data_IF_645879953367
#
_entry.id   IF_645879953367
#
_cell.length_a   1.000
_cell.length_b   1.000
_cell.length_c   1.000
_cell.angle_alpha   90.00
_cell.angle_beta   90.00
_cell.angle_gamma   90.00
#
_symmetry.space_group_name_H-M   'P 1'
#
loop_
_entity.id
_entity.type
_entity.pdbx_description
1 polymer ?
#
# COMPACT_ATOMS: atom_id res chain seq x y z
N UNK A 1 0.90 22.37 -4.72
CA UNK A 1 0.95 21.65 -6.42
C UNK A 1 0.40 20.67 -6.35
N UNK A 2 -1.02 20.55 -7.08
CA UNK A 2 -1.77 18.80 -6.82
C UNK A 2 -0.93 17.95 -7.74
N UNK A 3 -0.98 17.53 -7.01
CA UNK A 3 0.16 16.03 -7.29
C UNK A 3 -0.74 15.32 -8.43
N UNK A 4 -0.41 15.25 -9.71
CA UNK A 4 -1.53 14.88 -10.73
C UNK A 4 -0.83 13.04 -10.81
N UNK A 5 -1.84 12.27 -10.04
CA UNK A 5 -1.42 10.54 -9.64
C UNK A 5 -0.65 9.91 -11.31
N UNK A 6 -1.40 11.10 -12.69
CA UNK A 6 -0.36 9.98 -13.55
C UNK A 6 0.94 10.10 -13.63
N UNK A 7 1.26 11.34 -13.14
CA UNK A 7 3.31 11.22 -13.32
C UNK A 7 3.61 10.29 -12.44
N UNK A 8 2.90 9.78 -11.08
CA UNK A 8 3.41 8.78 -10.37
C UNK A 8 4.34 7.31 -11.05
N UNK A 9 3.21 6.87 -11.88
CA UNK A 9 3.60 6.05 -12.32
C UNK A 9 3.91 5.65 -14.03
N UNK A 10 4.26 7.29 -14.66
CA UNK A 10 5.51 7.34 -15.55
C UNK A 10 6.67 7.48 -15.17
N UNK A 11 7.06 7.65 -13.86
CA UNK A 11 8.23 7.55 -13.46
C UNK A 11 9.67 6.55 -13.36
N UNK A 12 10.57 7.08 -13.98
CA UNK A 12 11.42 5.57 -14.25
C UNK A 12 12.17 4.66 -13.10
N UNK A 13 11.71 5.62 -11.83
CA UNK A 13 12.63 4.93 -10.41
C UNK A 13 11.53 3.78 -10.15
N UNK A 14 12.34 2.56 -9.48
CA UNK A 14 11.04 1.29 -9.13
C UNK A 14 10.42 1.29 -8.11
N UNK A 15 9.53 0.61 -8.13
CA UNK A 15 7.92 0.63 -7.24
C UNK A 15 8.20 -0.39 -6.72
N UNK A 16 7.42 -0.70 -5.68
CA UNK A 16 6.68 -1.49 -5.15
C UNK A 16 5.51 -2.69 -6.65
N UNK A 17 4.38 -1.80 -7.13
CA UNK A 17 4.18 -2.04 -8.20
C UNK A 17 4.92 -2.93 -9.25
N UNK A 18 6.04 -2.47 -9.64
CA UNK A 18 6.76 -2.94 -10.66
C UNK A 18 7.49 -4.21 -10.20
N UNK A 19 7.72 -4.39 -9.03
CA UNK A 19 8.60 -5.72 -8.60
C UNK A 19 7.23 -6.38 -8.44
N UNK A 20 5.52 -6.11 -8.40
CA UNK A 20 4.65 -7.02 -8.45
C UNK A 20 4.40 -7.69 -9.46
N UNK A 21 4.52 -6.64 -10.91
CA UNK A 21 4.21 -6.99 -12.05
C UNK A 21 5.44 -7.64 -12.43
N UNK A 22 6.93 -7.65 -12.18
CA UNK A 22 7.89 -8.64 -12.64
C UNK A 22 7.55 -10.09 -12.05
N UNK A 23 7.17 -10.19 -10.72
CA UNK A 23 7.32 -11.19 -10.17
C UNK A 23 5.80 -12.26 -10.89
N UNK A 24 4.87 -11.79 -11.39
CA UNK A 24 3.60 -11.83 -12.22
C UNK A 24 4.24 -12.75 -13.51
N UNK A 25 4.94 -11.77 -13.74
CA UNK A 25 5.80 -12.20 -15.06
C UNK A 25 6.52 -13.63 -14.80
N UNK A 26 7.43 -13.76 -13.75
CA UNK A 26 8.57 -14.77 -13.83
C UNK A 26 7.53 -16.05 -12.83
N UNK A 27 6.95 -15.64 -12.47
CA UNK A 27 5.98 -16.48 -11.42
C UNK A 27 4.15 -16.25 -11.88
N UNK A 28 3.65 -16.81 -12.94
CA UNK A 28 2.16 -16.36 -13.09
C UNK A 28 1.61 -18.10 -11.89
N UNK A 29 0.63 -16.44 -11.50
CA UNK A 29 -0.16 -17.54 -10.56
C UNK A 29 -1.55 -17.81 -11.31
N UNK A 30 -2.28 -19.02 -10.78
CA UNK A 30 -3.94 -18.61 -11.14
C UNK A 30 -4.56 -17.71 -10.48
N UNK A 31 -5.27 -17.12 -10.85
CA UNK A 31 -5.67 -15.81 -10.37
C UNK A 31 -7.31 -16.32 -10.47
N UNK A 32 -7.71 -16.26 -8.79
CA UNK A 32 -8.92 -16.46 -8.31
C UNK A 32 -9.74 -15.32 -8.45
N UNK A 33 -11.03 -15.06 -9.16
CA UNK A 33 -11.81 -13.60 -8.56
C UNK A 33 -11.62 -13.07 -9.59
N UNK A 34 -12.13 -11.86 -9.61
CA UNK A 34 -11.74 -10.82 -10.53
C UNK A 34 -10.94 -9.58 -9.46
N UNK A 35 -9.73 -9.64 -9.69
CA UNK A 35 -8.33 -8.58 -9.57
C UNK A 35 -8.68 -7.70 -10.10
N UNK A 36 -9.32 -7.27 -11.00
CA UNK A 36 -9.47 -6.17 -11.43
C UNK A 36 -10.76 -5.19 -10.92
N UNK A 37 -11.73 -5.81 -10.46
CA UNK A 37 -12.85 -5.43 -9.93
C UNK A 37 -12.29 -5.42 -8.07
N UNK A 38 -11.40 -5.93 -7.47
CA UNK A 38 -11.37 -5.83 -5.86
C UNK A 38 -10.27 -4.67 -6.08
N UNK A 39 -9.87 -4.48 -7.23
CA UNK A 39 -8.74 -3.45 -7.53
C UNK A 39 -9.21 -1.88 -7.15
N UNK A 40 -9.99 -1.69 -8.28
CA UNK A 40 -11.21 -1.43 -8.60
C UNK A 40 -11.98 -0.04 -7.45
N UNK A 41 -12.26 -1.26 -6.38
CA UNK A 41 -13.20 -1.31 -5.48
C UNK A 41 -12.17 -0.46 -4.36
N UNK A 42 -11.03 -1.02 -4.35
CA UNK A 42 -10.04 -0.74 -3.52
C UNK A 42 -9.58 0.59 -3.34
N UNK A 43 -9.32 1.29 -4.78
CA UNK A 43 -9.19 2.50 -5.73
C UNK A 43 -10.46 3.83 -4.81
N UNK A 44 -11.56 3.32 -4.70
CA UNK A 44 -12.79 3.55 -4.21
C UNK A 44 -12.44 4.32 -2.83
N UNK A 45 -12.84 2.98 -1.92
CA UNK A 45 -12.29 3.02 -0.74
C UNK A 45 -10.85 4.35 -0.35
N UNK A 46 -9.68 3.76 -0.79
CA UNK A 46 -8.48 4.41 -0.88
C UNK A 46 -8.52 6.19 -1.11
N UNK A 47 -9.60 6.17 -2.21
CA UNK A 47 -9.69 7.68 -2.34
C UNK A 47 -10.77 8.77 -1.45
N UNK A 48 -11.86 8.12 -0.95
CA UNK A 48 -12.70 8.57 0.27
C UNK A 48 -11.76 8.91 0.99
N UNK A 49 -10.73 7.94 1.70
CA UNK A 49 -10.52 8.23 2.88
C UNK A 49 -8.90 9.10 3.01
N UNK A 50 -8.21 9.03 1.87
CA UNK A 50 -7.20 9.62 1.77
C UNK A 50 -7.08 10.99 0.90
N UNK A 51 -8.36 10.77 -0.18
CA UNK A 51 -7.50 11.90 -1.49
C UNK A 51 -9.66 12.29 -1.84
N UNK A 52 -10.39 12.75 -0.51
CA UNK A 52 -11.36 12.86 -1.42
C UNK A 52 -12.28 14.39 -2.12
N UNK A 53 -10.97 15.10 -2.44
CA UNK A 53 -11.17 16.02 -3.41
C UNK A 53 -11.00 15.68 -5.23
N UNK A 54 -10.92 14.15 -5.74
CA UNK A 54 -10.92 13.10 -6.36
C UNK A 54 -12.37 12.40 -6.80
N UNK A 55 -13.23 12.57 -5.05
CA UNK A 55 -14.25 12.06 -5.52
C UNK A 55 -15.39 12.72 -5.56
N UNK A 56 -16.94 12.23 -6.89
CA UNK A 56 -17.87 12.97 -7.33
C UNK A 56 -18.61 12.37 -6.79
N UNK A 57 -19.23 12.63 -5.60
CA UNK A 57 -20.24 11.83 -4.86
C UNK A 57 -21.67 11.94 -5.77
N UNK A 58 -21.51 12.66 -6.88
CA UNK A 58 -22.94 13.68 -7.49
C UNK A 58 -23.04 12.14 -8.76
N UNK A 59 -21.47 12.11 -9.17
CA UNK A 59 -21.69 11.65 -10.65
C UNK A 59 -21.51 9.86 -10.28
N UNK A 60 -21.08 9.60 -8.74
CA UNK A 60 -20.13 8.02 -7.90
C UNK A 60 -18.78 8.12 -9.07
N UNK A 61 -18.00 8.85 -9.14
CA UNK A 61 -16.65 8.99 -9.66
C UNK A 61 -15.38 9.37 -9.04
N UNK A 62 -14.33 8.39 -9.33
CA UNK A 62 -13.37 8.83 -8.49
C UNK A 62 -12.37 9.05 -9.71
N UNK A 63 -11.76 10.18 -9.97
CA UNK A 63 -11.66 10.91 -11.53
C UNK A 63 -12.30 10.42 -12.60
N UNK A 64 -11.94 9.79 -13.46
CA UNK A 64 -12.77 9.32 -14.91
C UNK A 64 -13.45 7.90 -14.42
N UNK A 65 -12.98 7.26 -13.43
CA UNK A 65 -13.51 5.94 -13.54
C UNK A 65 -15.21 5.73 -12.17
N UNK A 66 -15.94 5.07 -13.15
CA UNK A 66 -17.46 5.15 -12.84
C UNK A 66 -17.71 3.87 -11.60
N UNK A 67 -18.61 4.19 -10.68
CA UNK A 67 -18.62 3.12 -9.64
C UNK A 67 -20.35 3.27 -9.88
N UNK A 68 -20.73 2.35 -9.34
CA UNK A 68 -22.17 2.11 -8.58
C UNK A 68 -22.68 2.12 -7.47
N UNK A 69 -24.15 2.98 -7.27
CA UNK A 69 -24.27 3.44 -5.76
C UNK A 69 -24.03 2.37 -4.80
N UNK A 70 -24.26 0.98 -4.92
CA UNK A 70 -23.92 0.00 -3.92
C UNK A 70 -22.27 0.16 -3.50
N UNK A 71 -21.38 0.18 -4.48
CA UNK A 71 -20.05 0.43 -4.46
C UNK A 71 -20.02 2.14 -3.48
N UNK A 72 -20.50 2.74 -4.33
CA UNK A 72 -19.97 4.09 -3.04
C UNK A 72 -20.66 3.73 -1.76
N UNK A 73 -21.78 3.30 -1.58
CA UNK A 73 -22.56 2.90 -0.19
C UNK A 73 -22.09 2.12 0.89
N UNK A 74 -21.13 1.08 0.25
CA UNK A 74 -20.36 0.10 0.33
C UNK A 74 -18.74 0.89 0.93
N UNK A 75 -18.63 1.27 0.11
CA UNK A 75 -16.97 2.32 0.41
C UNK A 75 -17.42 2.79 1.79
N UNK A 76 -17.98 3.69 1.90
CA UNK A 76 -18.88 5.28 2.26
C UNK A 76 -19.09 4.18 3.88
N UNK A 77 -19.56 3.13 4.28
CA UNK A 77 -19.58 1.97 5.71
C UNK A 77 -18.51 1.57 6.09
N UNK A 78 -17.91 1.37 5.23
CA UNK A 78 -16.47 1.16 5.60
C UNK A 78 -15.42 2.41 5.92
N UNK A 79 -15.86 3.80 4.93
CA UNK A 79 -15.26 4.47 6.09
C UNK A 79 -15.81 5.35 7.44
N UNK A 80 -17.36 5.80 7.14
CA UNK A 80 -17.85 5.56 8.52
C UNK A 80 -17.44 4.74 9.66
N UNK A 81 -17.13 3.27 9.89
CA UNK A 81 -16.41 2.35 10.68
C UNK A 81 -15.11 2.53 10.83
N UNK A 82 -14.33 2.83 10.01
CA UNK A 82 -13.11 3.66 10.19
C UNK A 82 -12.99 4.97 11.32
N UNK A 83 -13.87 5.59 10.97
CA UNK A 83 -13.98 6.59 12.07
C UNK A 83 -14.80 6.70 13.17
N UNK A 84 -15.45 5.25 13.06
CA UNK A 84 -15.95 4.79 14.45
C UNK A 84 -14.95 4.41 15.38
N UNK A 85 -14.14 3.54 14.53
CA UNK A 85 -12.85 2.90 15.54
C UNK A 85 -11.98 3.87 16.05
N UNK A 86 -11.90 5.33 15.18
CA UNK A 86 -10.94 6.03 15.68
C UNK A 86 -11.08 6.58 16.76
N UNK A 87 -12.42 6.59 17.17
CA UNK A 87 -12.95 6.75 19.01
C UNK A 87 -12.55 6.24 19.31
N UNK A 88 -11.83 4.52 19.81
CA UNK A 88 -11.81 4.05 20.52
C UNK A 88 -10.09 3.72 20.60
N UNK A 89 -9.76 4.19 19.34
CA UNK A 89 -8.09 4.24 18.87
C UNK A 89 -7.49 5.40 18.93
N UNK A 90 -7.07 6.09 19.73
CA UNK A 90 -5.92 7.11 20.14
C UNK A 90 -5.31 7.48 18.70
N UNK A 91 -4.44 6.70 18.47
CA UNK A 91 -3.70 6.15 17.03
C UNK A 91 -4.19 6.62 16.06
N UNK A 92 -4.98 5.71 15.85
CA UNK A 92 -6.10 5.72 14.34
C UNK A 92 -7.04 8.00 14.46
N UNK A 93 -7.03 7.66 15.36
CA UNK A 93 -7.41 9.51 15.49
C UNK A 93 -6.80 10.32 15.29
N UNK A 94 -5.49 9.88 15.90
CA UNK A 94 -3.99 11.05 15.58
C UNK A 94 -3.81 10.80 14.37
N UNK A 95 -3.84 9.61 13.50
CA UNK A 95 -3.69 9.41 12.01
C UNK A 95 -4.73 10.12 10.94
N UNK A 96 -5.81 10.25 10.72
CA UNK A 96 -6.45 10.42 10.63
C UNK A 96 -6.84 12.14 10.66
N UNK A 97 -6.51 12.54 11.51
CA UNK A 97 -5.98 14.18 11.84
C UNK A 97 -4.94 14.84 11.02
N UNK A 98 -3.80 14.30 11.48
CA UNK A 98 -2.37 14.82 11.37
C UNK A 98 -1.80 13.88 10.21
N UNK A 99 -1.75 13.15 9.52
CA UNK A 99 -1.13 12.48 8.32
C UNK A 99 -1.21 13.47 6.88
N UNK A 100 0.08 13.63 6.36
CA UNK A 100 0.33 13.68 5.19
C UNK A 100 -0.59 12.56 4.40
N UNK A 101 -1.04 12.68 3.56
CA UNK A 101 -1.93 11.58 2.60
C UNK A 101 -1.27 11.24 1.17
N UNK A 102 -0.76 10.33 0.79
CA UNK A 102 -0.61 10.34 -0.54
C UNK A 102 0.75 10.99 -0.33
N UNK A 103 1.36 10.72 0.64
CA UNK A 103 3.30 10.89 0.65
C UNK A 103 3.98 10.52 -0.37
N UNK A 104 4.46 11.26 -1.23
CA UNK A 104 5.71 10.17 -2.27
C UNK A 104 7.18 10.48 -2.10
N UNK A 105 7.92 9.54 -2.04
CA UNK A 105 9.06 9.67 -1.77
C UNK A 105 10.23 9.03 -2.51
N UNK A 106 11.38 9.16 -2.85
CA UNK A 106 12.39 8.41 -3.76
C UNK A 106 13.29 8.52 -2.93
N UNK A 107 13.90 7.52 -3.15
CA UNK A 107 15.40 7.57 -2.82
C UNK A 107 16.59 6.81 -4.11
N UNK A 108 17.06 8.01 -4.93
CA UNK A 108 17.85 7.87 -5.82
C UNK A 108 18.59 6.77 -5.67
N UNK A 109 19.37 6.34 -5.18
CA UNK A 109 20.28 5.41 -4.78
C UNK A 109 20.56 4.45 -4.16
N UNK A 110 18.99 3.66 -3.69
CA UNK A 110 19.22 2.81 -2.31
C UNK A 110 20.22 1.29 -2.81
N UNK A 111 20.98 0.87 -2.08
CA UNK A 111 21.85 0.29 -2.12
C UNK A 111 21.11 -1.53 -1.69
N UNK A 112 21.50 -2.39 -2.00
CA UNK A 112 21.06 -4.01 -2.07
C UNK A 112 22.16 -4.86 -2.04
N UNK A 113 21.59 -6.00 -1.13
CA UNK A 113 22.56 -6.83 -1.48
C UNK A 113 21.97 -8.25 -1.27
N UNK A 114 22.37 -9.30 -2.72
CA UNK A 114 21.70 -10.16 -2.75
C UNK A 114 22.87 -11.11 -3.71
N UNK A 115 22.59 -12.16 -2.92
CA UNK A 115 23.97 -13.69 -3.32
C UNK A 115 24.91 -12.94 -3.55
N UNK A 116 25.85 -12.46 -2.75
CA UNK A 116 27.46 -12.28 -3.16
C UNK A 116 27.21 -10.38 -3.46
N UNK A 117 26.30 -10.15 -4.52
CA UNK A 117 26.17 -9.14 -5.53
C UNK A 117 25.87 -7.77 -4.31
N UNK A 118 26.53 -6.51 -5.18
CA UNK A 118 25.49 -5.44 -4.44
C UNK A 118 25.94 -4.52 -5.85
N UNK A 119 24.46 -3.85 -5.25
CA UNK A 119 23.67 -3.21 -7.04
C UNK A 119 22.65 -1.87 -5.90
N UNK A 120 22.70 -1.02 -6.87
CA UNK A 120 21.91 0.26 -6.47
C UNK A 120 20.73 0.32 -7.89
N UNK A 121 19.53 0.47 -7.12
CA UNK A 121 18.61 0.94 -8.04
C UNK A 121 17.56 2.63 -7.38
N UNK A 122 17.63 3.41 -8.28
CA UNK A 122 16.56 4.63 -8.17
C UNK A 122 15.45 4.32 -7.70
N UNK A 123 14.58 4.09 -6.68
CA UNK A 123 13.50 3.70 -5.85
C UNK A 123 12.56 4.69 -5.33
N UNK A 124 10.97 4.42 -5.63
CA UNK A 124 10.52 5.22 -5.31
C UNK A 124 8.89 4.54 -4.66
N UNK A 125 8.27 4.86 -3.69
CA UNK A 125 7.00 5.03 -2.81
C UNK A 125 6.24 6.24 -2.89
N UNK A 126 4.23 5.24 -2.56
CA UNK A 126 3.65 6.54 -1.89
C UNK A 126 2.98 5.64 -0.90
N UNK A 127 3.02 6.97 0.51
CA UNK A 127 2.62 6.33 1.48
C UNK A 127 1.06 6.94 1.56
N UNK A 128 -0.08 5.87 2.32
CA UNK A 128 -1.07 6.52 1.93
C UNK A 128 -1.41 7.21 3.20
N UNK A 129 -0.65 6.98 4.29
CA UNK A 129 -0.16 8.37 5.37
C UNK A 129 0.66 7.63 5.78
N UNK A 130 1.18 9.60 5.98
CA UNK A 130 2.42 9.58 6.54
C UNK A 130 2.79 10.64 7.84
N UNK A 131 3.50 10.81 8.86
CA UNK A 131 3.93 11.22 10.17
C UNK A 131 4.67 12.45 9.89
N UNK A 132 5.03 13.28 9.46
CA UNK A 132 6.27 13.88 9.66
C UNK A 132 6.42 14.33 10.38
N UNK A 133 5.82 14.49 11.84
CA UNK A 133 6.71 14.35 13.28
C UNK A 133 7.24 13.40 13.60
N UNK A 134 6.51 12.16 13.33
CA UNK A 134 7.03 10.88 13.75
C UNK A 134 7.76 10.25 12.66
N UNK A 135 7.96 10.84 11.61
CA UNK A 135 8.87 10.04 11.02
C UNK A 135 8.53 8.46 9.82
N UNK A 136 7.20 8.37 10.26
CA UNK A 136 6.81 7.06 9.81
C UNK A 136 5.37 7.27 9.34
N UNK A 137 4.88 5.99 8.58
CA UNK A 137 3.74 5.89 7.69
C UNK A 137 2.98 4.98 7.69
N UNK A 138 1.88 4.73 6.99
CA UNK A 138 1.05 3.58 7.06
C UNK A 138 0.57 3.46 5.77
N UNK A 139 -0.43 2.00 5.63
CA UNK A 139 -0.94 1.78 4.59
C UNK A 139 -2.56 1.44 4.68
N UNK A 140 -3.26 1.56 4.19
CA UNK A 140 -4.85 1.74 3.81
C UNK A 140 -5.07 0.27 2.76
N UNK A 141 -5.69 -0.45 3.65
CA UNK A 141 -6.40 -1.44 2.70
C UNK A 141 -7.70 -1.84 3.20
N UNK A 142 -8.56 -2.47 1.60
CA UNK A 142 -9.36 -2.81 1.76
C UNK A 142 -9.18 -4.49 1.85
N UNK A 143 -9.91 -5.49 2.77
CA UNK A 143 -9.91 -6.62 2.75
C UNK A 143 -11.05 -7.47 2.47
N UNK A 144 -10.95 -9.02 2.52
CA UNK A 144 -11.94 -9.60 2.54
C UNK A 144 -11.87 -10.79 4.44
N UNK A 145 -10.61 -10.50 5.00
CA UNK A 145 -10.48 -10.71 6.21
C UNK A 145 -11.99 -10.65 6.89
N UNK A 146 -12.19 -11.39 7.75
CA UNK A 146 -13.34 -11.49 8.77
C UNK A 146 -12.66 -11.27 10.42
N UNK A 147 -11.98 -11.56 10.45
CA UNK A 147 -10.78 -11.86 11.52
C UNK A 147 -9.20 -11.15 11.46
N UNK A 148 -8.56 -10.42 12.47
CA UNK A 148 -7.66 -10.44 12.60
C UNK A 148 -6.88 -11.34 12.45
N UNK A 149 -7.03 -12.68 12.93
CA UNK A 149 -6.18 -13.45 12.00
C UNK A 149 -5.84 -13.44 10.72
N UNK A 150 -7.25 -13.76 10.32
CA UNK A 150 -7.40 -13.69 8.83
C UNK A 150 -6.64 -12.83 7.60
N UNK A 151 -6.89 -11.20 8.92
CA UNK A 151 -5.96 -10.21 8.26
C UNK A 151 -4.54 -10.63 8.12
N UNK A 152 -3.88 -10.82 9.20
CA UNK A 152 -2.63 -10.88 9.67
C UNK A 152 -1.98 -12.27 9.14
N UNK A 153 -2.90 -13.02 8.00
CA UNK A 153 -2.45 -14.16 7.10
C UNK A 153 -2.29 -13.58 6.01
N UNK A 154 -3.64 -12.57 5.53
CA UNK A 154 -3.86 -11.48 4.42
C UNK A 154 -2.55 -10.57 4.05
N UNK A 155 -1.21 -10.65 5.32
CA UNK A 155 -0.10 -9.66 4.94
C UNK A 155 0.49 -10.25 4.36
N UNK A 156 1.20 -12.13 4.22
CA UNK A 156 2.01 -12.46 3.92
C UNK A 156 1.79 -13.13 2.56
N UNK A 157 0.10 -13.50 2.22
CA UNK A 157 -0.09 -14.20 1.01
C UNK A 157 -0.04 -13.20 -0.20
N UNK A 158 -0.85 -11.77 0.58
CA UNK A 158 -0.72 -10.57 -0.53
C UNK A 158 0.89 -9.62 -1.00
N UNK A 159 1.54 -10.15 0.03
CA UNK A 159 3.25 -9.57 -0.34
C UNK A 159 3.40 -8.15 0.16
N UNK A 160 2.17 -7.75 1.35
CA UNK A 160 2.11 -6.89 2.00
C UNK A 160 3.24 -6.25 2.99
N UNK A 161 3.44 -7.57 3.67
CA UNK A 161 5.02 -7.41 4.29
C UNK A 161 5.86 -7.14 2.95
N UNK A 162 6.26 -7.59 1.78
CA UNK A 162 7.07 -6.87 0.86
C UNK A 162 6.76 -5.39 0.69
N UNK A 163 5.67 -5.06 0.37
CA UNK A 163 5.20 -3.74 -0.12
C UNK A 163 5.82 -2.36 1.70
N UNK A 164 5.28 -2.92 2.90
CA UNK A 164 6.35 -2.10 3.82
C UNK A 164 7.19 -2.37 4.24
N UNK A 165 7.90 -3.44 3.90
CA UNK A 165 9.32 -3.71 4.17
C UNK A 165 10.30 -2.27 3.17
N UNK A 166 9.85 -2.10 1.67
CA UNK A 166 10.03 -1.67 0.49
C UNK A 166 9.73 -0.33 1.23
N UNK A 167 9.08 0.32 1.26
CA UNK A 167 8.49 1.60 2.29
C UNK A 167 9.35 1.91 2.88
N UNK A 168 10.04 0.91 4.21
CA UNK A 168 10.08 1.79 5.08
C UNK A 168 11.49 1.59 5.08
N UNK A 169 12.03 1.13 4.00
CA UNK A 169 13.82 1.16 3.86
C UNK A 169 14.02 2.67 2.65
N UNK A 170 12.91 2.71 1.57
CA UNK A 170 13.15 4.36 1.03
C UNK A 170 12.76 5.15 1.92
N UNK A 171 12.12 5.34 2.82
CA UNK A 171 11.58 6.58 3.67
C UNK A 171 12.84 6.62 5.08
N UNK A 172 13.50 5.46 5.13
CA UNK A 172 14.76 5.00 6.52
C UNK A 172 14.08 5.12 7.59
N UNK A 173 12.55 4.91 7.43
CA UNK A 173 11.87 4.96 8.81
C UNK A 173 11.85 3.40 9.41
N UNK A 174 11.81 3.64 10.36
CA UNK A 174 12.09 1.99 11.74
C UNK A 174 10.97 1.49 12.05
N UNK A 175 9.64 2.40 11.51
CA UNK A 175 8.01 2.20 11.67
C UNK A 175 7.10 1.98 10.68
N UNK A 176 5.87 1.51 10.92
CA UNK A 176 4.96 1.06 9.17
C UNK A 176 3.97 0.99 10.22
N UNK A 177 2.82 0.93 10.29
CA UNK A 177 1.40 0.32 10.23
C UNK A 177 0.31 0.28 9.27
N UNK A 178 -0.29 -1.06 9.39
CA UNK A 178 -1.61 -1.12 8.26
C UNK A 178 -2.72 -0.99 9.23
N UNK A 179 -3.64 -0.61 8.77
CA UNK A 179 -5.18 -0.74 9.08
C UNK A 179 -5.94 -0.72 7.83
N UNK A 180 -6.39 -1.59 8.08
CA UNK A 180 -7.27 -2.98 7.05
C UNK A 180 -8.76 -2.91 7.20
N UNK A 181 -9.87 -2.05 6.06
CA UNK A 181 -11.11 -2.16 6.51
C UNK A 181 -11.83 -3.54 5.43
N UNK A 182 -12.41 -4.63 6.24
CA UNK A 182 -12.92 -5.59 5.84
C UNK A 182 -14.09 -5.63 5.03
N UNK A 183 -14.43 -5.80 3.68
CA UNK A 183 -15.29 -5.85 2.98
C UNK A 183 -16.51 -6.49 2.89
N UNK A 184 -16.60 -7.80 4.10
CA UNK A 184 -17.77 -8.37 4.59
C UNK A 184 -18.57 -7.76 5.61
N UNK A 185 -17.66 -7.19 6.83
CA UNK A 185 -18.23 -6.61 7.50
C UNK A 185 -17.78 -5.16 8.50
N UNK A 186 -17.08 -4.49 7.63
CA UNK A 186 -16.33 -3.10 7.98
C UNK A 186 -15.96 -3.53 9.30
N UNK A 187 -15.52 -4.59 9.66
CA UNK A 187 -14.23 -4.53 11.07
C UNK A 187 -13.02 -4.22 10.57
N UNK A 188 -12.64 -3.01 12.00
CA UNK A 188 -11.00 -2.48 11.55
C UNK A 188 -10.12 -3.06 11.57
N UNK A 189 -8.74 -3.38 11.10
CA UNK A 189 -7.85 -4.67 11.73
C UNK A 189 -6.45 -3.49 11.96
N UNK A 190 -5.60 -3.85 12.62
CA UNK A 190 -4.33 -3.57 12.64
C UNK A 190 -3.24 -4.21 12.54
N UNK A 191 -1.80 -3.90 12.12
CA UNK A 191 -0.87 -4.20 12.40
C UNK A 191 0.28 -3.15 12.32
N UNK A 192 1.18 -3.29 13.58
CA UNK A 192 2.12 -2.31 13.67
C UNK A 192 3.09 -3.32 13.04
N UNK A 193 4.49 -2.08 12.68
CA UNK A 193 5.42 -3.25 11.61
C UNK A 193 6.33 -2.65 12.57
N UNK A 194 7.97 -3.26 13.15
CA UNK A 194 8.92 -2.68 13.17
C UNK A 194 10.01 -3.39 12.08
N UNK A 195 10.82 -2.78 12.58
CA UNK A 195 12.56 -3.44 11.47
C UNK A 195 12.82 -4.98 11.98
N UNK A 196 12.56 -4.42 13.04
CA UNK A 196 12.50 -6.31 14.32
C UNK A 196 11.69 -7.09 14.12
N UNK A 197 10.98 -7.01 13.52
CA UNK A 197 9.79 -7.97 13.23
C UNK A 197 10.09 -9.27 12.19
N UNK A 198 9.44 -10.14 12.67
CA UNK A 198 9.50 -11.05 11.42
C UNK A 198 9.29 -10.92 9.86
N UNK A 199 8.08 -9.57 10.06
CA UNK A 199 6.94 -9.45 8.59
C UNK A 199 7.92 -8.46 8.02
N UNK A 200 8.37 -7.57 8.58
CA UNK A 200 9.66 -6.87 8.09
C UNK A 200 11.01 -7.32 7.35
N UNK A 201 11.52 -7.93 7.68
CA UNK A 201 12.52 -9.11 7.56
C UNK A 201 11.88 -10.05 6.27
N UNK A 202 11.04 -11.02 6.74
CA UNK A 202 10.16 -11.76 5.42
C UNK A 202 10.19 -10.67 4.17
N UNK A 203 9.30 -9.87 4.32
CA UNK A 203 9.29 -8.37 3.35
C UNK A 203 10.17 -7.96 2.44
N UNK A 204 11.35 -8.13 3.60
CA UNK A 204 12.47 -7.80 3.01
C UNK A 204 13.00 -8.81 2.03
N UNK A 205 13.16 -9.72 2.31
CA UNK A 205 13.85 -10.50 1.65
C UNK A 205 13.21 -11.24 0.37
N UNK A 206 11.92 -11.15 0.50
CA UNK A 206 11.08 -10.74 -0.58
C UNK A 206 11.45 -9.93 -1.94
N UNK A 207 11.79 -8.48 -1.71
CA UNK A 207 12.04 -7.22 -2.17
C UNK A 207 13.53 -7.20 -2.83
N UNK A 208 14.18 -7.71 -1.93
CA UNK A 208 15.65 -7.99 -2.29
C UNK A 208 15.95 -8.92 -3.58
N UNK A 209 15.12 -10.28 -3.41
CA UNK A 209 15.32 -10.94 -4.35
C UNK A 209 15.03 -10.55 -5.82
N UNK A 210 13.55 -10.05 -5.84
CA UNK A 210 12.85 -9.23 -6.84
C UNK A 210 13.85 -7.86 -7.63
N UNK A 211 13.98 -7.59 -6.57
CA UNK A 211 15.03 -6.25 -6.97
C UNK A 211 16.37 -6.45 -7.77
N UNK A 212 16.98 -7.68 -7.28
CA UNK A 212 18.60 -8.25 -7.92
C UNK A 212 17.76 -8.85 -9.34
N UNK A 213 16.52 -9.86 -9.20
CA UNK A 213 16.27 -9.89 -10.50
C UNK A 213 16.15 -8.69 -11.53
N UNK A 214 15.14 -7.40 -11.24
CA UNK A 214 14.88 -6.80 -12.08
C UNK A 214 16.17 -5.36 -12.38
N UNK A 215 17.02 -5.46 -11.42
CA UNK A 215 18.64 -5.28 -11.66
C UNK A 215 18.87 -5.99 -12.79
N UNK A 216 19.35 -7.15 -13.11
CA UNK A 216 20.02 -8.39 -13.79
C UNK A 216 19.31 -8.59 -15.02
N UNK A 217 17.77 -8.10 -15.33
CA UNK A 217 16.97 -7.72 -16.29
C UNK A 217 17.22 -6.56 -17.17
N UNK A 218 17.79 -5.67 -16.65
CA UNK A 218 18.09 -3.98 -16.85
C UNK A 218 18.95 -3.99 -17.46
N UNK A 219 20.63 -4.55 -16.92
CA UNK A 219 21.56 -4.88 -17.50
C UNK A 219 22.01 -5.53 -18.58
N UNK A 220 20.97 -6.10 -18.83
CA UNK A 220 21.01 -6.79 -20.48
C UNK A 220 19.99 -6.13 -21.61
N UNK A 221 19.33 -5.26 -21.67
CA UNK A 221 18.58 -3.89 -22.14
C UNK A 221 19.61 -3.04 -21.93
#
# INVERSE_FOLDING_TARGET
>A
MANNPDTYYLRSEVSNSDLTALKELLHPRLQFGNREEAFRFGNLVDAIITEPARVNYFRLTVDDTQYTEDEFRHAQEMYKSLRSEARHDQFLDYVLRNAVTQRFMVNPAQQFGYCGFTFSLATRCKWDWWLEAALFGGDLKSTFASSQKEFEEAIDFFDWDRSRAWYMDIARSDRDFIYAISKKNCNVFKKFITRDDPIYRAGREKYEELAFQYWCLNLVN
#
